data_IF_388136360924
#
_entry.id   IF_388136360924
#
_cell.length_a   1.000
_cell.length_b   1.000
_cell.length_c   1.000
_cell.angle_alpha   90.00
_cell.angle_beta   90.00
_cell.angle_gamma   90.00
#
_symmetry.space_group_name_H-M   'P 1'
#
loop_
_entity.id
_entity.type
_entity.pdbx_description
1 polymer ?
#
# COMPACT_ATOMS: atom_id res chain seq x y z
N UNK A 1 14.49 -3.02 17.72
CA UNK A 1 13.86 -1.51 17.72
C UNK A 1 12.20 -1.12 17.22
N UNK A 2 11.57 -0.60 17.44
CA UNK A 2 10.50 -0.55 17.18
C UNK A 2 10.15 0.74 16.23
N UNK A 3 10.27 0.39 15.12
CA UNK A 3 9.99 1.66 13.94
C UNK A 3 8.48 2.25 14.26
N UNK A 4 8.33 3.43 14.31
CA UNK A 4 6.56 3.87 14.03
C UNK A 4 6.09 3.62 13.41
N UNK A 5 4.59 3.40 13.00
CA UNK A 5 4.25 3.07 11.60
C UNK A 5 3.75 4.43 10.79
N UNK A 6 4.60 4.67 9.73
CA UNK A 6 3.85 6.24 8.92
C UNK A 6 2.33 5.82 8.62
N UNK A 7 2.12 6.88 8.43
CA UNK A 7 0.73 6.53 7.70
C UNK A 7 0.45 7.68 7.02
N UNK A 8 -0.27 7.80 5.88
CA UNK A 8 -0.51 8.50 4.71
C UNK A 8 -1.69 8.40 4.11
N UNK A 9 -2.14 9.36 2.92
CA UNK A 9 -3.56 9.34 2.60
C UNK A 9 -3.08 9.31 1.05
N UNK A 10 -3.74 8.79 0.30
CA UNK A 10 -3.38 8.98 -1.39
C UNK A 10 -4.70 9.38 -1.72
N UNK A 11 -5.32 9.92 -2.94
CA UNK A 11 -6.23 10.42 -3.47
C UNK A 11 -6.01 9.43 -4.96
N UNK A 12 -6.76 8.57 -4.99
CA UNK A 12 -6.93 7.36 -6.23
C UNK A 12 -7.37 8.39 -7.28
N UNK A 13 -8.14 9.02 -6.94
CA UNK A 13 -9.14 10.51 -8.56
C UNK A 13 -8.21 10.89 -9.37
N UNK A 14 -6.79 11.41 -8.12
CA UNK A 14 -5.78 12.13 -8.51
C UNK A 14 -4.84 10.92 -9.69
N UNK A 15 -4.95 9.93 -9.41
CA UNK A 15 -4.18 8.86 -9.89
C UNK A 15 -4.95 8.54 -11.32
N UNK A 16 -6.07 9.03 -11.76
CA UNK A 16 -6.70 8.82 -12.86
C UNK A 16 -8.09 7.53 -13.17
N UNK A 17 -7.95 7.50 -11.50
CA UNK A 17 -9.28 5.81 -10.94
C UNK A 17 -10.05 6.13 -10.74
N UNK A 18 -11.77 5.70 -10.93
CA UNK A 18 -12.54 5.97 -10.75
C UNK A 18 -13.31 5.04 -9.44
N UNK A 19 -12.82 4.82 -7.83
CA UNK A 19 -13.62 3.89 -7.23
C UNK A 19 -14.99 4.44 -6.36
N UNK A 20 -15.45 3.50 -6.36
CA UNK A 20 -16.92 3.44 -5.35
C UNK A 20 -16.85 3.50 -4.14
N UNK A 21 -17.47 4.31 -3.43
CA UNK A 21 -17.00 4.69 -1.90
C UNK A 21 -16.62 5.46 -1.10
N UNK A 22 -15.00 5.76 -2.10
CA UNK A 22 -14.54 6.83 -1.20
C UNK A 22 -12.94 6.98 -2.68
N UNK A 23 -12.69 8.60 -2.69
CA UNK A 23 -11.85 8.60 -3.62
C UNK A 23 -10.26 8.64 -3.06
N UNK A 24 -10.29 8.33 -2.13
CA UNK A 24 -8.76 7.77 -0.98
C UNK A 24 -8.63 6.61 -0.59
N UNK A 25 -7.49 6.80 -0.79
CA UNK A 25 -7.32 5.02 0.27
C UNK A 25 -6.16 5.68 1.44
N UNK A 26 -6.61 5.15 2.41
CA UNK A 26 -5.39 5.20 3.58
C UNK A 26 -4.13 4.31 3.44
N UNK A 27 -3.28 4.67 3.78
CA UNK A 27 -1.59 3.78 3.69
C UNK A 27 -0.85 4.26 5.01
N UNK A 28 -0.53 2.68 5.54
CA UNK A 28 -0.09 2.44 6.37
C UNK A 28 1.36 1.80 6.09
N UNK A 29 3.05 2.35 6.52
CA UNK A 29 3.93 1.71 5.98
C UNK A 29 4.59 1.35 7.32
N UNK A 30 5.21 -0.05 7.67
CA UNK A 30 5.66 -0.35 8.91
C UNK A 30 7.05 -1.35 8.60
N UNK A 31 7.75 -0.50 8.49
CA UNK A 31 9.79 -1.56 8.58
C UNK A 31 9.28 -2.39 9.97
N UNK A 32 10.13 -3.78 9.63
CA UNK A 32 10.65 -4.02 10.60
C UNK A 32 11.60 -5.38 10.43
N UNK A 33 12.84 -5.35 10.87
CA UNK A 33 13.32 -6.77 10.70
C UNK A 33 14.31 -7.00 9.25
N UNK A 34 13.94 -5.97 8.14
CA UNK A 34 14.35 -5.82 7.12
C UNK A 34 13.33 -6.63 6.27
N UNK A 35 11.57 -6.29 6.79
CA UNK A 35 10.71 -6.10 6.15
C UNK A 35 9.92 -5.03 6.30
N UNK A 36 9.46 -4.34 5.12
CA UNK A 36 8.23 -3.26 5.15
C UNK A 36 6.93 -4.17 5.14
N UNK A 37 5.86 -3.61 5.96
CA UNK A 37 4.53 -4.07 5.72
C UNK A 37 4.36 -2.55 5.11
N UNK A 38 3.07 -2.76 3.90
CA UNK A 38 2.34 -1.17 3.56
C UNK A 38 0.90 -2.58 3.63
N UNK A 39 0.10 -1.57 4.51
CA UNK A 39 -1.21 -1.78 4.59
C UNK A 39 -1.73 -0.42 3.79
N UNK A 40 -3.18 -1.01 2.67
CA UNK A 40 -3.91 -0.10 2.22
C UNK A 40 -5.23 -0.51 2.48
N UNK A 41 -5.62 0.72 2.82
CA UNK A 41 -7.57 0.62 3.69
C UNK A 41 -8.39 1.41 2.37
N UNK A 42 -9.41 1.21 1.66
CA UNK A 42 -10.13 1.73 1.24
C UNK A 42 -11.63 1.48 1.90
N UNK A 43 -12.79 1.84 1.61
CA UNK A 43 -14.15 2.03 1.96
C UNK A 43 -13.75 0.85 3.54
N UNK A 44 -14.49 -0.65 2.87
CA UNK A 44 -14.18 -1.72 4.04
C UNK A 44 -13.43 -2.54 4.00
N UNK A 45 -12.35 -2.59 2.67
CA UNK A 45 -11.16 -3.20 2.40
C UNK A 45 -9.90 -2.87 2.72
N UNK A 46 -9.75 -4.03 3.64
CA UNK A 46 -7.99 -3.72 3.41
C UNK A 46 -7.48 -4.59 2.86
N UNK A 47 -6.06 -4.51 2.27
CA UNK A 47 -4.74 -4.83 1.48
C UNK A 47 -3.83 -5.25 2.30
N UNK A 48 -3.02 -6.21 2.65
CA UNK A 48 -1.67 -6.08 3.22
C UNK A 48 -0.45 -6.78 2.23
N UNK A 49 0.76 -5.86 2.34
CA UNK A 49 1.91 -6.31 1.16
C UNK A 49 2.46 -6.97 2.22
N UNK A 50 3.55 -7.70 1.74
CA UNK A 50 5.04 -7.60 2.94
C UNK A 50 6.50 -7.47 1.53
N UNK A 51 7.10 -6.52 2.01
CA UNK A 51 8.28 -6.70 0.82
C UNK A 51 9.61 -6.59 1.70
N UNK A 52 10.44 -7.15 1.17
CA UNK A 52 11.99 -7.57 1.41
C UNK A 52 12.90 -5.87 1.51
N UNK A 53 14.15 -5.90 2.01
CA UNK A 53 14.51 -5.02 2.41
C UNK A 53 15.25 -4.13 0.91
N UNK A 54 14.91 -4.83 0.16
CA UNK A 54 15.25 -4.54 -1.47
C UNK A 54 14.03 -3.68 -2.03
N UNK A 55 12.76 -3.83 -1.18
CA UNK A 55 11.64 -3.25 -1.82
C UNK A 55 10.71 -4.42 -2.87
N UNK A 56 11.05 -5.86 -2.74
CA UNK A 56 10.70 -6.80 -3.65
C UNK A 56 9.58 -7.40 -2.81
N UNK A 57 8.54 -8.07 -3.83
CA UNK A 57 7.29 -7.87 -2.91
C UNK A 57 7.40 -9.23 -2.74
N UNK A 58 7.24 -10.07 -1.03
CA UNK A 58 7.78 -11.30 -0.39
C UNK A 58 6.02 -11.79 -0.48
N UNK A 59 5.27 -11.29 0.23
CA UNK A 59 3.78 -11.63 0.66
C UNK A 59 2.47 -10.82 -0.23
N UNK A 60 1.78 -11.19 -1.06
CA UNK A 60 0.91 -10.83 -1.85
C UNK A 60 -0.38 -10.62 -1.02
N UNK A 61 -1.64 -9.68 -1.30
CA UNK A 61 -2.89 -9.72 -0.72
C UNK A 61 -3.39 -10.88 -1.01
N UNK A 62 -4.52 -11.78 0.00
CA UNK A 62 -4.83 -12.41 -0.13
C UNK A 62 -6.36 -12.89 -1.32
N UNK A 63 -6.40 -11.29 -1.54
CA UNK A 63 -7.52 -11.39 -2.01
C UNK A 63 -7.16 -10.64 -3.31
N UNK A 64 -7.77 -10.55 -4.67
CA UNK A 64 -7.28 -9.89 -5.96
C UNK A 64 -7.28 -8.45 -6.03
N UNK A 65 -6.17 -8.00 -5.69
CA UNK A 65 -5.94 -6.21 -5.58
C UNK A 65 -6.74 -5.94 -6.86
N UNK A 66 -7.67 -4.46 -6.86
CA UNK A 66 -7.97 -3.24 -7.84
C UNK A 66 -6.85 -2.55 -8.29
N UNK A 67 -6.50 -2.68 -9.37
CA UNK A 67 -5.91 -2.01 -10.85
C UNK A 67 -4.72 -1.23 -9.82
N UNK A 68 -6.07 -0.01 -9.37
CA UNK A 68 -5.59 1.08 -8.71
C UNK A 68 -4.06 0.56 -7.46
N UNK A 69 -4.16 -0.03 -6.86
CA UNK A 69 -3.27 -0.68 -5.70
C UNK A 69 -2.23 -0.34 -5.69
N UNK A 70 -1.47 -1.10 -6.89
CA UNK A 70 -0.13 -1.00 -6.96
C UNK A 70 0.46 1.26 -7.66
N UNK A 71 -0.84 1.52 -7.58
CA UNK A 71 -0.07 2.87 -7.92
C UNK A 71 -0.25 3.80 -6.70
N UNK A 72 -1.55 3.65 -5.70
CA UNK A 72 -1.26 4.51 -4.44
C UNK A 72 -0.15 3.58 -3.66
N UNK A 73 0.41 2.56 -3.80
CA UNK A 73 1.93 1.80 -3.51
C UNK A 73 3.01 2.70 -3.98
N UNK A 74 3.02 3.39 -4.98
CA UNK A 74 3.88 3.41 -5.64
C UNK A 74 4.12 5.29 -5.12
N UNK A 75 2.84 5.95 -5.42
CA UNK A 75 2.60 7.44 -4.34
C UNK A 75 3.13 7.17 -3.42
N UNK A 76 2.31 6.74 -2.55
CA UNK A 76 2.86 6.72 -0.86
C UNK A 76 4.39 6.08 -0.67
N UNK A 77 4.85 5.33 -1.64
CA UNK A 77 6.56 4.54 -0.70
C UNK A 77 7.00 3.95 -2.58
N UNK A 78 7.48 5.05 -3.10
CA UNK A 78 8.40 5.17 -4.04
C UNK A 78 8.93 4.00 -4.63
N UNK A 79 10.20 3.74 -3.37
CA UNK A 79 10.77 2.34 -3.51
C UNK A 79 9.89 0.93 -3.30
N UNK A 80 8.78 1.12 -3.17
CA UNK A 80 8.16 -0.10 -3.25
C UNK A 80 7.13 -0.26 -4.75
N UNK A 81 8.04 -1.49 -5.10
CA UNK A 81 6.59 -1.40 -6.26
C UNK A 81 6.34 -2.79 -6.51
N UNK A 82 4.94 -2.54 -7.03
CA UNK A 82 4.31 -4.31 -7.64
C UNK A 82 4.68 -4.09 -8.80
N UNK A 83 5.85 -5.08 -9.49
CA UNK A 83 6.09 -5.54 -10.76
C UNK A 83 5.00 -6.54 -11.65
#
# INVERSE_FOLDING_TARGET
MSSTPHHTTVDIASLGFDTPGSDTAEVMIATADGATLIEVAHADDVWSLTFDEDGTLTDSPTRSPPDWLGHVITEAAPAFQMT
#
